data_IF_703115759260
#
_entry.id   IF_703115759260
#
_cell.length_a   1.000
_cell.length_b   1.000
_cell.length_c   1.000
_cell.angle_alpha   90.00
_cell.angle_beta   90.00
_cell.angle_gamma   90.00
#
_symmetry.space_group_name_H-M   'P 1'
#
loop_
_entity.id
_entity.type
_entity.pdbx_description
1 polymer ?
#
# COMPACT_ATOMS: atom_id res chain seq x y z
N UNK A 1 13.08 -21.78 -54.03
CA UNK A 1 13.39 -20.44 -54.26
C UNK A 1 14.35 -19.85 -53.08
N UNK A 2 15.29 -19.59 -52.65
CA UNK A 2 16.63 -19.05 -51.98
C UNK A 2 16.33 -17.88 -52.08
N UNK A 3 16.38 -17.03 -50.54
CA UNK A 3 16.82 -16.00 -50.72
C UNK A 3 17.43 -15.72 -49.50
N UNK A 4 18.76 -14.67 -49.92
CA UNK A 4 19.90 -14.09 -49.52
C UNK A 4 19.70 -13.61 -48.50
N UNK A 5 20.74 -13.75 -47.20
CA UNK A 5 21.17 -12.73 -46.14
C UNK A 5 21.63 -11.43 -46.56
N UNK A 6 20.94 -10.40 -46.18
CA UNK A 6 21.85 -9.25 -45.80
C UNK A 6 22.05 -8.57 -44.05
N UNK A 7 23.37 -9.17 -43.64
CA UNK A 7 24.03 -8.60 -42.76
C UNK A 7 23.96 -7.13 -42.17
N UNK A 8 23.74 -6.48 -41.66
CA UNK A 8 23.44 -5.01 -40.97
C UNK A 8 24.51 -5.08 -39.72
N UNK A 9 25.75 -5.39 -39.91
CA UNK A 9 26.65 -5.05 -38.40
C UNK A 9 26.26 -3.26 -38.83
N UNK A 10 25.64 -2.81 -37.43
CA UNK A 10 25.94 -1.35 -36.80
C UNK A 10 26.59 -1.69 -35.64
N UNK A 11 27.65 -0.86 -35.70
CA UNK A 11 28.83 -1.26 -34.83
C UNK A 11 28.58 1.02 -34.04
N UNK A 12 28.60 0.93 -32.74
CA UNK A 12 28.92 1.82 -32.32
C UNK A 12 27.71 2.95 -31.35
N UNK A 13 27.81 3.72 -30.29
CA UNK A 13 29.10 3.71 -29.54
C UNK A 13 28.78 3.32 -28.28
N UNK A 14 29.71 2.80 -27.66
CA UNK A 14 29.88 2.58 -25.98
C UNK A 14 29.95 3.65 -25.52
N UNK A 15 28.47 4.36 -24.49
CA UNK A 15 28.20 5.20 -23.86
C UNK A 15 28.95 4.39 -22.28
N UNK A 16 29.90 5.56 -22.43
CA UNK A 16 31.08 5.35 -21.16
C UNK A 16 30.12 5.34 -19.85
N UNK A 17 30.45 4.09 -19.35
CA UNK A 17 29.62 4.23 -17.77
C UNK A 17 29.83 4.69 -17.06
N UNK A 18 29.27 5.97 -16.73
CA UNK A 18 29.76 6.79 -15.44
C UNK A 18 29.11 5.90 -14.53
N UNK A 19 30.11 4.84 -14.33
CA UNK A 19 29.60 3.71 -13.18
C UNK A 19 30.18 4.28 -11.94
N UNK A 20 28.79 5.45 -11.39
CA UNK A 20 28.95 5.50 -9.82
C UNK A 20 29.72 4.43 -9.20
N UNK A 21 30.26 4.17 -8.49
CA UNK A 21 30.65 2.74 -7.52
C UNK A 21 29.57 3.11 -6.29
N UNK A 22 28.33 2.88 -6.55
CA UNK A 22 27.90 2.45 -5.71
C UNK A 22 27.66 0.86 -5.41
N UNK A 23 28.09 0.18 -5.30
CA UNK A 23 28.26 -0.95 -4.39
C UNK A 23 27.21 -1.38 -4.06
N UNK A 24 25.99 -1.26 -4.44
CA UNK A 24 24.50 -2.64 -4.46
C UNK A 24 24.67 -3.02 -3.24
N UNK A 25 24.00 -2.68 -2.03
CA UNK A 25 24.24 -3.38 -0.70
C UNK A 25 23.96 -5.30 -1.13
N UNK A 26 24.33 -5.85 -1.12
CA UNK A 26 24.33 -7.41 -1.50
C UNK A 26 24.01 -8.54 -0.29
N UNK A 27 22.49 -8.32 0.28
CA UNK A 27 22.24 -8.82 1.31
C UNK A 27 22.84 -10.08 1.83
N UNK A 28 23.03 -10.80 1.01
CA UNK A 28 23.41 -12.48 0.73
C UNK A 28 24.66 -12.77 0.74
N UNK A 29 25.55 -11.94 0.65
CA UNK A 29 26.91 -12.06 0.68
C UNK A 29 27.46 -11.09 1.58
N UNK A 30 27.08 -9.48 1.93
CA UNK A 30 27.98 -8.91 3.05
C UNK A 30 27.45 -9.32 4.08
N UNK A 31 28.71 -9.48 4.74
CA UNK A 31 29.04 -9.98 6.44
C UNK A 31 27.81 -8.97 6.95
N UNK A 32 27.02 -9.75 7.67
CA UNK A 32 26.27 -8.96 9.08
C UNK A 32 26.70 -8.73 10.69
N UNK A 33 28.24 -8.88 10.67
CA UNK A 33 29.00 -8.74 11.43
C UNK A 33 29.38 -7.17 11.80
N UNK A 34 29.09 -6.15 12.96
CA UNK A 34 29.15 -5.14 12.78
C UNK A 34 28.05 -4.02 11.95
N UNK A 35 26.86 -4.45 11.81
CA UNK A 35 25.96 -4.02 10.51
C UNK A 35 24.81 -2.88 12.28
N UNK A 36 24.69 -3.29 13.03
CA UNK A 36 24.61 -2.46 13.99
C UNK A 36 25.21 -0.25 13.85
N UNK A 37 26.31 -1.28 14.04
CA UNK A 37 27.24 0.08 14.45
C UNK A 37 27.61 0.89 13.08
N UNK A 38 27.29 0.06 11.83
CA UNK A 38 27.38 0.70 9.85
C UNK A 38 26.22 1.54 10.13
N UNK A 39 25.25 1.09 10.57
CA UNK A 39 23.90 1.37 10.66
C UNK A 39 23.67 2.75 11.55
N UNK A 40 24.04 2.74 12.47
CA UNK A 40 24.32 4.07 13.13
C UNK A 40 24.70 4.79 12.33
N UNK A 41 26.28 4.17 12.01
CA UNK A 41 27.10 5.83 11.33
C UNK A 41 26.45 6.27 10.00
N UNK A 42 26.02 5.43 9.15
CA UNK A 42 24.62 5.59 7.85
C UNK A 42 23.78 6.70 8.98
N UNK A 43 23.38 5.98 9.35
CA UNK A 43 21.89 7.01 10.02
C UNK A 43 22.46 8.42 10.55
N UNK A 44 23.71 8.59 11.14
CA UNK A 44 24.09 9.88 11.61
C UNK A 44 24.34 10.84 10.45
N UNK A 45 24.93 10.14 9.45
CA UNK A 45 25.19 10.49 8.18
C UNK A 45 24.10 11.49 7.44
N UNK A 46 23.26 10.23 7.14
CA UNK A 46 21.83 10.84 6.59
C UNK A 46 21.12 11.73 7.32
N UNK A 47 21.62 11.74 8.56
CA UNK A 47 20.94 12.59 9.46
C UNK A 47 21.37 13.83 9.78
N UNK A 48 22.65 14.09 9.08
CA UNK A 48 23.59 15.48 8.91
C UNK A 48 23.12 16.18 7.25
N UNK A 49 22.73 14.68 6.34
CA UNK A 49 22.53 15.51 4.87
C UNK A 49 20.83 16.29 5.14
N UNK A 50 20.35 15.42 5.60
CA UNK A 50 18.74 15.81 5.78
C UNK A 50 18.92 17.29 6.66
N UNK A 51 20.03 17.48 7.41
CA UNK A 51 19.83 19.27 8.16
C UNK A 51 20.36 20.09 7.12
N UNK A 52 21.65 19.57 6.47
CA UNK A 52 22.19 20.56 5.41
C UNK A 52 20.93 21.03 4.46
N UNK A 53 19.44 19.79 3.68
CA UNK A 53 18.81 20.21 2.88
C UNK A 53 17.51 20.18 3.96
N UNK A 54 17.32 20.95 4.41
CA UNK A 54 16.03 20.79 5.41
C UNK A 54 14.70 21.63 4.31
N UNK A 55 14.98 22.46 3.56
CA UNK A 55 13.99 23.05 2.81
C UNK A 55 13.33 22.32 1.81
N UNK A 56 14.55 21.04 1.49
CA UNK A 56 13.73 20.35 0.51
C UNK A 56 13.11 19.04 0.31
N UNK A 57 11.50 18.92 0.27
CA UNK A 57 10.81 18.02 0.33
C UNK A 57 11.62 17.59 -1.06
N UNK A 58 12.00 15.88 -0.93
CA UNK A 58 12.00 14.89 -2.03
C UNK A 58 10.95 15.22 -2.94
N UNK A 59 11.30 14.90 -4.36
CA UNK A 59 10.06 15.69 -5.38
C UNK A 59 8.60 14.61 -5.01
N UNK A 60 9.02 13.16 -4.66
CA UNK A 60 8.12 12.06 -4.86
C UNK A 60 7.35 12.30 -3.80
N UNK A 61 7.83 12.55 -2.30
CA UNK A 61 6.80 13.31 -1.30
C UNK A 61 6.24 14.32 -1.46
N UNK A 62 6.43 15.09 -1.90
CA UNK A 62 5.82 16.28 -2.45
C UNK A 62 4.40 15.93 -3.91
N UNK A 63 4.91 14.72 -4.72
CA UNK A 63 4.04 14.48 -5.17
C UNK A 63 3.21 13.93 -4.60
N UNK A 64 3.66 13.09 -3.58
CA UNK A 64 2.67 12.05 -2.36
C UNK A 64 1.88 12.94 -1.47
N UNK A 65 2.07 14.61 -1.73
CA UNK A 65 1.37 15.39 -0.59
C UNK A 65 0.70 16.02 -1.73
N UNK A 66 0.82 15.94 -3.15
CA UNK A 66 -0.30 16.76 -3.87
C UNK A 66 -1.55 15.86 -4.26
N UNK A 67 -0.85 14.65 -4.41
CA UNK A 67 -1.95 13.38 -4.63
C UNK A 67 -2.84 13.03 -3.26
N UNK A 68 -2.52 13.33 -2.35
CA UNK A 68 -3.48 13.05 -0.57
C UNK A 68 -4.31 14.28 -0.75
N UNK A 69 -3.74 15.71 -1.47
CA UNK A 69 -4.63 16.97 -1.24
C UNK A 69 -5.82 16.51 -2.68
N UNK A 70 -5.33 15.81 -3.90
CA UNK A 70 -6.38 15.59 -4.84
C UNK A 70 -7.16 14.37 -4.99
N UNK A 71 -6.96 13.68 -4.14
CA UNK A 71 -7.81 12.38 -3.72
C UNK A 71 -8.72 12.09 -2.58
N UNK A 72 -8.73 13.29 -1.79
CA UNK A 72 -9.97 13.41 -0.79
C UNK A 72 -10.72 14.33 -1.27
N UNK A 73 -11.76 13.92 -1.91
CA UNK A 73 -13.41 14.70 -1.63
C UNK A 73 -13.87 12.93 -1.56
N UNK A 74 -14.53 12.93 -0.62
CA UNK A 74 -15.50 11.73 0.05
C UNK A 74 -15.07 10.94 1.26
N UNK A 75 -14.13 10.32 1.62
CA UNK A 75 -13.69 9.13 2.44
C UNK A 75 -12.48 9.33 3.60
N UNK A 76 -12.88 10.51 4.00
CA UNK A 76 -11.74 10.92 5.49
C UNK A 76 -12.56 11.50 6.47
N UNK A 77 -13.48 10.80 6.72
CA UNK A 77 -14.89 11.24 7.77
C UNK A 77 -15.04 9.73 8.71
N UNK A 78 -14.42 9.12 8.48
CA UNK A 78 -13.76 7.95 10.23
C UNK A 78 -12.64 7.93 11.24
N UNK A 79 -12.25 9.27 10.86
CA UNK A 79 -11.87 9.91 12.23
C UNK A 79 -12.47 10.05 13.51
N UNK A 80 -13.34 9.31 14.21
CA UNK A 80 -13.61 9.28 15.63
C UNK A 80 -12.75 10.37 16.26
N UNK A 81 -13.55 11.47 16.66
CA UNK A 81 -12.54 12.49 17.47
C UNK A 81 -11.77 13.85 16.57
N UNK A 82 -12.37 14.23 16.08
CA UNK A 82 -11.94 15.37 15.07
C UNK A 82 -13.85 16.66 15.52
N UNK A 83 -13.35 17.65 15.79
CA UNK A 83 -14.33 18.57 15.52
C UNK A 83 -14.39 19.16 14.27
N UNK A 84 -13.68 18.63 12.92
CA UNK A 84 -13.91 19.05 11.77
C UNK A 84 -14.43 18.19 10.91
N UNK A 85 -14.54 17.07 11.66
CA UNK A 85 -15.82 15.86 11.00
C UNK A 85 -17.51 16.12 11.25
N UNK A 86 -17.56 16.69 12.91
CA UNK A 86 -18.89 17.50 13.28
C UNK A 86 -19.19 18.57 12.68
N UNK A 87 -18.49 19.64 12.29
CA UNK A 87 -19.16 20.44 11.43
C UNK A 87 -19.60 20.32 9.77
N UNK A 88 -18.56 19.33 9.38
CA UNK A 88 -18.94 18.96 8.21
C UNK A 88 -20.83 18.13 7.72
N UNK A 89 -20.95 17.07 9.04
CA UNK A 89 -21.67 16.44 9.30
C UNK A 89 -22.85 17.27 9.64
N UNK A 90 -22.49 18.48 10.07
CA UNK A 90 -24.01 19.78 10.44
C UNK A 90 -24.45 20.39 9.57
N UNK A 91 -23.19 20.67 8.00
CA UNK A 91 -23.88 21.77 7.25
C UNK A 91 -24.65 20.54 6.29
N UNK A 92 -23.80 19.12 6.55
CA UNK A 92 -25.12 17.98 5.34
C UNK A 92 -25.85 17.84 6.44
N UNK A 93 -26.47 17.61 7.42
CA UNK A 93 -27.42 17.55 7.98
C UNK A 93 -28.50 18.73 8.42
N UNK A 94 -28.45 19.70 7.60
CA UNK A 94 -29.03 20.81 7.50
C UNK A 94 -29.58 21.32 6.25
N UNK A 95 -28.92 20.65 5.24
CA UNK A 95 -29.57 20.78 3.82
C UNK A 95 -30.54 19.81 3.57
N UNK A 96 -30.77 18.31 4.35
CA UNK A 96 -31.48 17.32 4.23
C UNK A 96 -32.79 17.88 4.80
N UNK A 97 -34.00 17.41 4.61
CA UNK A 97 -35.16 17.39 5.30
C UNK A 97 -34.72 15.96 6.01
N UNK A 98 -34.60 16.20 7.79
CA UNK A 98 -34.98 15.48 8.66
C UNK A 98 -36.17 14.95 8.94
N UNK A 99 -35.99 13.19 9.29
CA UNK A 99 -37.02 12.34 9.44
C UNK A 99 -37.91 12.82 11.11
N UNK A 100 -39.00 13.40 11.02
CA UNK A 100 -39.44 14.51 11.97
C UNK A 100 -40.02 13.90 12.88
N UNK A 101 -39.01 12.79 14.15
CA UNK A 101 -38.90 11.95 15.19
C UNK A 101 -40.18 12.60 15.88
N UNK A 102 -40.59 13.88 16.04
CA UNK A 102 -42.04 14.40 16.86
C UNK A 102 -43.36 13.35 16.65
N UNK A 103 -43.30 13.45 15.13
CA UNK A 103 -44.18 12.87 14.61
C UNK A 103 -44.15 11.08 15.19
N UNK A 104 -43.79 10.88 15.74
CA UNK A 104 -43.58 9.49 16.40
C UNK A 104 -43.70 9.30 18.15
N UNK A 105 -43.73 10.67 18.77
CA UNK A 105 -43.67 10.63 20.18
C UNK A 105 -44.48 10.20 20.75
N UNK A 106 -44.81 9.22 21.64
CA UNK A 106 -45.71 8.87 22.24
C UNK A 106 -46.73 9.24 23.39
N UNK A 107 -46.44 10.47 23.81
CA UNK A 107 -46.37 10.92 24.91
C UNK A 107 -47.94 12.26 24.58
N UNK A 108 -48.30 12.54 23.82
CA UNK A 108 -49.71 12.96 23.23
C UNK A 108 -50.41 12.05 22.52
N UNK A 109 -51.07 11.28 23.76
CA UNK A 109 -52.12 9.97 23.33
C UNK A 109 -53.34 10.37 22.79
N UNK A 110 -53.92 11.80 22.86
CA UNK A 110 -55.38 12.32 22.66
C UNK A 110 -55.39 13.07 21.30
N UNK A 111 -54.29 13.11 20.67
CA UNK A 111 -54.34 12.88 19.29
C UNK A 111 -54.32 12.15 18.23
N UNK A 112 -55.65 12.26 17.58
CA UNK A 112 -56.07 11.16 16.98
C UNK A 112 -54.62 11.29 15.47
N UNK A 113 -54.56 12.20 15.04
CA UNK A 113 -53.05 11.82 13.89
C UNK A 113 -52.45 10.65 14.90
N UNK A 114 -51.87 11.50 15.44
CA UNK A 114 -50.79 10.42 16.06
C UNK A 114 -50.95 9.08 16.22
N UNK A 115 -52.39 8.54 16.75
CA UNK A 115 -52.80 7.43 16.98
C UNK A 115 -52.64 6.77 15.76
N UNK A 116 -53.20 7.73 14.56
CA UNK A 116 -52.72 6.87 13.25
C UNK A 116 -51.66 6.52 12.58
N UNK A 117 -50.72 7.44 13.02
CA UNK A 117 -48.98 7.10 12.30
C UNK A 117 -48.68 5.97 13.46
N UNK A 118 -48.99 5.68 14.84
CA UNK A 118 -48.91 4.55 15.46
C UNK A 118 -49.46 3.51 15.09
N UNK A 119 -50.54 3.15 14.75
CA UNK A 119 -50.89 1.69 13.63
C UNK A 119 -50.80 1.65 12.74
N UNK A 120 -50.17 2.63 11.58
CA UNK A 120 -49.60 2.52 10.66
C UNK A 120 -48.37 1.62 11.08
N UNK A 121 -47.60 2.11 11.60
CA UNK A 121 -46.40 1.72 11.90
C UNK A 121 -46.06 0.76 12.59
N UNK A 122 -46.91 0.35 13.93
CA UNK A 122 -47.28 -1.26 14.28
C UNK A 122 -47.59 -2.34 13.11
N UNK A 123 -48.45 -1.65 12.63
CA UNK A 123 -49.00 -2.92 11.32
C UNK A 123 -47.46 -2.79 10.18
N UNK A 124 -47.30 -1.87 9.75
CA UNK A 124 -45.73 -1.96 9.17
C UNK A 124 -44.91 -3.25 9.88
N UNK A 125 -44.73 -2.98 11.05
CA UNK A 125 -43.17 -3.64 12.20
C UNK A 125 -44.06 -5.48 12.42
N UNK A 126 -45.81 -5.82 12.55
CA UNK A 126 -46.03 -6.82 11.76
C UNK A 126 -45.81 -7.02 10.78
N UNK A 127 -46.14 -6.77 9.72
CA UNK A 127 -45.80 -6.78 7.93
C UNK A 127 -44.46 -7.32 8.08
N UNK A 128 -43.41 -6.64 8.36
CA UNK A 128 -42.08 -6.86 8.11
C UNK A 128 -41.59 -7.39 9.15
N UNK A 129 -42.12 -8.02 10.15
CA UNK A 129 -41.40 -9.84 11.10
C UNK A 129 -42.59 -10.77 10.69
N UNK A 130 -43.38 -10.75 10.22
CA UNK A 130 -44.16 -11.95 9.99
C UNK A 130 -44.20 -12.18 8.45
N UNK A 131 -44.34 -11.63 7.52
CA UNK A 131 -44.41 -11.98 6.27
C UNK A 131 -42.51 -11.54 5.52
N UNK A 132 -41.96 -10.56 5.84
CA UNK A 132 -40.66 -10.31 4.76
C UNK A 132 -39.70 -11.20 5.58
N UNK A 133 -39.05 -10.75 7.32
CA UNK A 133 -38.25 -11.40 7.90
C UNK A 133 -37.97 -12.59 7.39
N UNK A 134 -38.61 -13.51 8.19
CA UNK A 134 -38.55 -14.66 7.72
C UNK A 134 -38.46 -15.62 6.13
N UNK A 135 -39.00 -14.64 5.43
CA UNK A 135 -38.35 -14.75 3.67
C UNK A 135 -37.12 -14.40 3.07
N UNK A 136 -36.73 -13.67 3.55
CA UNK A 136 -35.56 -13.03 3.20
C UNK A 136 -34.30 -12.87 4.07
N UNK A 137 -34.19 -13.11 5.49
CA UNK A 137 -33.14 -13.55 6.32
C UNK A 137 -32.28 -14.27 6.08
N UNK A 138 -32.90 -15.49 5.68
CA UNK A 138 -32.29 -16.69 5.62
C UNK A 138 -31.86 -17.07 4.40
N UNK A 139 -31.68 -15.75 3.52
CA UNK A 139 -31.38 -16.17 2.08
C UNK A 139 -30.26 -15.58 2.24
N UNK A 140 -30.74 -14.03 2.74
CA UNK A 140 -29.73 -13.13 2.42
C UNK A 140 -28.07 -13.40 3.61
N UNK A 141 -28.46 -14.08 5.01
CA UNK A 141 -27.63 -14.53 5.81
C UNK A 141 -26.64 -15.55 4.44
N UNK A 142 -27.40 -16.77 3.92
CA UNK A 142 -26.83 -17.75 3.14
C UNK A 142 -25.90 -17.24 2.12
N UNK A 143 -26.30 -15.92 1.25
CA UNK A 143 -25.85 -15.33 0.14
C UNK A 143 -24.43 -14.80 0.15
N UNK A 144 -24.33 -14.23 1.57
CA UNK A 144 -23.75 -13.36 2.48
C UNK A 144 -22.37 -14.06 3.04
N UNK A 145 -22.82 -15.26 3.35
CA UNK A 145 -21.63 -16.02 3.78
C UNK A 145 -21.00 -16.89 2.87
N UNK A 146 -21.58 -17.13 1.74
CA UNK A 146 -21.56 -17.64 0.52
C UNK A 146 -20.15 -16.65 0.10
N UNK A 147 -20.74 -15.16 -0.26
CA UNK A 147 -20.03 -14.21 -0.86
C UNK A 147 -18.41 -14.12 0.09
N UNK A 148 -18.58 -14.10 1.53
CA UNK A 148 -17.65 -13.59 2.10
C UNK A 148 -16.81 -14.78 2.19
N UNK A 149 -17.09 -16.34 2.40
CA UNK A 149 -16.23 -17.41 2.19
C UNK A 149 -15.41 -17.11 0.61
N UNK A 150 -16.08 -17.58 -0.73
CA UNK A 150 -15.52 -17.14 -1.58
C UNK A 150 -14.42 -15.95 -1.76
N UNK A 151 -14.70 -14.73 -1.48
CA UNK A 151 -13.80 -13.65 -1.23
C UNK A 151 -12.77 -14.00 -0.47
N UNK A 152 -13.03 -14.55 0.70
CA UNK A 152 -12.02 -14.87 1.91
C UNK A 152 -10.74 -16.09 1.27
N UNK A 153 -11.40 -17.08 0.40
CA UNK A 153 -10.46 -18.28 0.19
C UNK A 153 -9.65 -17.47 -1.28
N UNK A 154 -9.94 -16.33 -2.10
CA UNK A 154 -9.39 -16.29 -3.26
C UNK A 154 -8.10 -14.93 -2.54
N UNK A 155 -8.41 -14.40 -1.48
CA UNK A 155 -7.43 -13.45 -1.42
C UNK A 155 -6.14 -14.52 -0.23
N UNK A 156 -6.79 -16.12 -0.09
CA UNK A 156 -5.92 -16.68 0.76
C UNK A 156 -4.98 -17.19 -0.61
N UNK A 157 -5.20 -17.03 -1.90
CA UNK A 157 -5.13 -17.77 -2.95
C UNK A 157 -3.78 -16.53 -3.38
N UNK A 158 -4.30 -15.23 -3.59
CA UNK A 158 -3.06 -14.48 -3.40
C UNK A 158 -2.24 -14.18 -2.62
N UNK A 159 -2.11 -14.08 -1.56
CA UNK A 159 -1.35 -14.31 -0.30
C UNK A 159 -0.56 -15.39 -0.30
N UNK A 160 -0.74 -16.53 -1.20
CA UNK A 160 -0.13 -17.83 -1.18
C UNK A 160 0.60 -17.66 -2.35
N UNK A 161 0.23 -17.21 -3.64
CA UNK A 161 0.65 -17.14 -4.57
C UNK A 161 1.53 -15.46 -4.47
N UNK A 162 1.78 -14.51 -4.15
CA UNK A 162 2.64 -13.65 -3.75
C UNK A 162 3.77 -14.21 -2.38
N UNK A 163 3.47 -14.95 -1.50
CA UNK A 163 3.88 -15.41 -1.19
C UNK A 163 5.74 -16.61 -1.56
N UNK A 164 4.91 -16.97 -2.73
CA UNK A 164 5.65 -18.32 -3.39
C UNK A 164 6.43 -17.47 -3.84
N UNK A 165 5.62 -16.15 -5.05
CA UNK A 165 6.48 -15.89 -6.00
C UNK A 165 8.28 -14.75 -4.80
N UNK A 166 7.80 -13.64 -3.62
CA UNK A 166 8.73 -13.64 -3.10
C UNK A 166 9.84 -14.39 -2.42
N UNK A 167 9.38 -15.86 -1.99
CA UNK A 167 10.64 -16.49 -1.89
C UNK A 167 10.86 -17.12 -3.51
N UNK A 168 10.38 -17.43 -4.71
CA UNK A 168 11.37 -17.55 -5.66
C UNK A 168 12.23 -16.39 -5.78
N UNK A 169 12.33 -15.12 -5.73
CA UNK A 169 12.84 -13.94 -6.12
C UNK A 169 13.66 -13.83 -5.16
N UNK A 170 13.39 -14.39 -3.93
CA UNK A 170 14.72 -14.21 -2.77
C UNK A 170 15.64 -15.40 -3.11
N UNK A 171 15.28 -16.38 -3.90
CA UNK A 171 15.99 -17.68 -3.91
C UNK A 171 17.01 -17.55 -5.04
N UNK A 172 16.23 -16.33 -6.10
CA UNK A 172 17.16 -16.20 -7.56
C UNK A 172 18.17 -15.28 -6.94
N UNK A 173 17.87 -14.39 -6.31
CA UNK A 173 18.58 -12.70 -5.98
C UNK A 173 19.73 -13.65 -5.51
N UNK A 174 19.41 -14.90 -4.00
CA UNK A 174 20.69 -15.40 -3.41
C UNK A 174 21.29 -15.83 -4.28
N UNK A 175 20.78 -16.90 -5.44
CA UNK A 175 21.62 -17.73 -6.40
C UNK A 175 22.69 -16.98 -7.11
N UNK A 176 21.95 -16.00 -7.35
CA UNK A 176 22.76 -14.87 -8.32
C UNK A 176 24.17 -14.03 -7.88
N UNK A 177 23.55 -13.35 -6.26
CA UNK A 177 24.52 -13.18 -5.62
C UNK A 177 25.75 -13.93 -5.07
N UNK A 178 25.16 -15.33 -4.60
CA UNK A 178 26.34 -16.56 -4.50
C UNK A 178 27.34 -16.56 -5.55
N UNK A 179 26.82 -16.38 -6.63
CA UNK A 179 27.23 -16.93 -7.64
C UNK A 179 28.64 -15.87 -8.26
N UNK A 180 28.07 -14.87 -8.47
CA UNK A 180 29.18 -13.52 -8.49
C UNK A 180 29.66 -13.21 -7.44
N UNK A 181 29.60 -13.85 -6.14
CA UNK A 181 30.65 -13.62 -5.17
C UNK A 181 32.18 -13.79 -5.48
N UNK A 182 32.38 -14.95 -6.09
CA UNK A 182 33.56 -15.16 -6.83
C UNK A 182 34.40 -14.38 -7.82
N UNK A 183 33.48 -13.69 -8.22
CA UNK A 183 33.88 -12.79 -9.58
C UNK A 183 34.32 -11.24 -8.55
N UNK A 184 33.89 -10.77 -7.61
CA UNK A 184 33.80 -9.77 -6.51
C UNK A 184 35.30 -9.89 -5.90
N UNK A 185 35.24 -10.79 -5.31
CA UNK A 185 36.76 -11.30 -4.50
C UNK A 185 38.10 -11.32 -5.26
N UNK A 186 37.52 -11.66 -6.91
CA UNK A 186 38.69 -11.80 -7.79
C UNK A 186 39.00 -10.38 -8.29
N UNK A 187 37.95 -9.71 -8.31
CA UNK A 187 38.07 -8.58 -8.75
C UNK A 187 38.55 -7.31 -7.76
N UNK A 188 38.60 -7.63 -5.81
CA UNK A 188 39.17 -6.89 -4.95
C UNK A 188 40.25 -7.33 -5.02
N UNK A 189 41.23 -8.73 -5.25
CA UNK A 189 42.16 -9.13 -5.26
C UNK A 189 43.20 -8.42 -6.06
N UNK A 190 42.30 -8.24 -7.65
CA UNK A 190 43.05 -7.67 -8.65
C UNK A 190 43.49 -5.97 -8.51
N UNK A 191 42.44 -5.66 -7.82
CA UNK A 191 42.21 -3.93 -7.53
C UNK A 191 43.40 -4.15 -6.34
N UNK A 192 43.57 -4.73 -5.39
CA UNK A 192 44.70 -4.51 -4.65
C UNK A 192 46.21 -4.83 -5.08
N UNK A 193 46.02 -5.58 -6.13
CA UNK A 193 47.64 -5.71 -6.61
C UNK A 193 47.92 -4.49 -7.05
N UNK A 194 46.82 -4.11 -8.11
CA UNK A 194 47.25 -2.99 -9.04
C UNK A 194 47.75 -1.86 -8.29
N UNK A 195 46.94 -1.50 -7.02
CA UNK A 195 47.13 -0.31 -6.00
C UNK A 195 48.99 -1.24 -5.48
N UNK A 196 48.88 -1.87 -5.18
CA UNK A 196 50.25 -1.94 -4.75
C UNK A 196 51.27 -1.82 -5.85
N UNK A 197 51.34 -2.26 -6.84
CA UNK A 197 52.46 -2.49 -8.14
C UNK A 197 52.29 -0.82 -8.29
N UNK A 198 51.00 0.42 -8.22
CA UNK A 198 51.56 1.76 -8.43
C UNK A 198 51.72 2.21 -7.50
N UNK A 199 51.50 1.76 -6.04
CA UNK A 199 51.69 2.54 -4.90
C UNK A 199 53.62 2.27 -4.38
N UNK A 200 54.33 1.17 -5.59
CA UNK A 200 55.69 1.00 -5.41
C UNK A 200 56.34 0.25 -4.10
N UNK A 201 55.15 -0.43 -3.23
CA UNK A 201 55.41 -1.17 -2.16
C UNK A 201 55.83 -2.80 -2.56
N UNK A 202 57.06 -3.06 -2.21
CA UNK A 202 57.54 -4.22 -2.18
C UNK A 202 57.47 -4.81 -1.20
#
# INVERSE_FOLDING_TARGET
MATKIIAMSCSRPSIMADLSIKMDYLPFIDDESGLKEYINGIESEIQQELRKNRDQIHPEAQDMRLKQIRSYPVYSVHCETSYDGERLLQEYRGSIPRIELERYTTEDQDNVDILCVIDSYLRHQELVLARLMPKTLLNQWAVNNDFLSASSATLKKVIQDQETNIYQLNHYRRNLQLQNASVFAGLEDQWKKTLIERLGIE
#
